data_IF_573088452167
#
_entry.id   IF_573088452167
#
_cell.length_a   1.000
_cell.length_b   1.000
_cell.length_c   1.000
_cell.angle_alpha   90.00
_cell.angle_beta   90.00
_cell.angle_gamma   90.00
#
_symmetry.space_group_name_H-M   'P 1'
#
loop_
_entity.id
_entity.type
_entity.pdbx_description
1 polymer ?
#
# COMPACT_ATOMS: atom_id res chain seq x y z
N UNK A 1 -44.32 -17.16 4.38
CA UNK A 1 -44.30 -15.05 4.62
C UNK A 1 -45.38 -14.40 4.13
N UNK A 2 -46.03 -13.70 5.01
CA UNK A 2 -47.50 -13.06 4.59
C UNK A 2 -47.05 -11.58 4.59
N UNK A 3 -47.37 -10.97 3.55
CA UNK A 3 -46.73 -9.84 2.74
C UNK A 3 -47.41 -8.81 2.72
N UNK A 4 -49.03 -9.36 3.23
CA UNK A 4 -50.03 -8.54 3.62
C UNK A 4 -49.95 -6.86 4.30
N UNK A 5 -49.25 -7.39 5.14
CA UNK A 5 -48.23 -5.87 6.06
C UNK A 5 -47.72 -5.28 5.48
N UNK A 6 -46.71 -5.32 4.86
CA UNK A 6 -45.75 -4.93 3.83
C UNK A 6 -46.37 -3.47 3.49
N UNK A 7 -46.09 -1.88 4.10
CA UNK A 7 -46.59 -0.94 3.31
C UNK A 7 -45.66 -0.38 2.58
N UNK A 8 -44.47 -0.51 2.34
CA UNK A 8 -43.06 -0.53 1.05
C UNK A 8 -42.02 -0.95 1.68
N UNK A 9 -41.91 -1.21 0.10
CA UNK A 9 -40.64 -2.02 -0.11
C UNK A 9 -39.50 -1.21 -0.66
N UNK A 10 -38.24 -1.26 -0.38
CA UNK A 10 -37.12 -0.37 -0.83
C UNK A 10 -35.97 -1.76 -1.66
N UNK A 11 -35.38 -1.59 -2.67
CA UNK A 11 -34.58 -2.50 -3.42
C UNK A 11 -33.19 -1.56 -2.46
N UNK A 12 -32.73 -2.87 -1.86
CA UNK A 12 -31.03 -2.23 -1.70
C UNK A 12 -29.94 -3.17 -1.96
N UNK A 13 -28.56 -2.40 -2.99
CA UNK A 13 -28.03 -3.09 -3.51
C UNK A 13 -26.70 -3.10 -2.47
N UNK A 14 -26.41 -3.93 -1.81
CA UNK A 14 -25.12 -4.22 -1.08
C UNK A 14 -23.77 -5.29 -1.75
N UNK A 15 -22.67 -4.84 -1.70
CA UNK A 15 -21.58 -6.06 -1.66
C UNK A 15 -21.46 -6.86 -0.39
N UNK A 16 -21.17 -8.48 -1.17
CA UNK A 16 -21.07 -9.29 -0.25
C UNK A 16 -19.43 -9.31 0.47
N UNK A 17 -19.04 -9.38 1.73
CA UNK A 17 -18.26 -9.51 2.18
C UNK A 17 -17.85 -10.96 2.49
N UNK A 18 -16.76 -11.34 1.78
CA UNK A 18 -16.35 -13.04 1.95
C UNK A 18 -15.39 -13.15 3.59
N UNK A 19 -14.40 -12.39 3.48
CA UNK A 19 -13.71 -12.27 4.85
C UNK A 19 -12.77 -11.13 5.31
N UNK A 20 -12.59 -10.82 6.35
CA UNK A 20 -11.79 -9.13 6.74
C UNK A 20 -11.02 -9.92 7.82
N UNK A 21 -9.91 -8.73 7.67
CA UNK A 21 -8.74 -8.56 8.74
C UNK A 21 -8.86 -7.55 8.67
N UNK A 22 -8.64 -7.00 10.37
CA UNK A 22 -8.69 -5.69 10.52
C UNK A 22 -7.19 -5.76 11.78
N UNK A 23 -6.04 -5.34 10.93
CA UNK A 23 -4.47 -5.19 11.55
C UNK A 23 -3.89 -4.32 12.19
N UNK A 24 -2.98 -4.27 13.01
CA UNK A 24 -2.17 -3.16 13.88
C UNK A 24 -0.86 -3.62 13.66
N UNK A 25 -0.26 -2.77 13.29
CA UNK A 25 1.06 -2.78 13.11
C UNK A 25 2.28 -2.05 13.86
N UNK A 26 2.99 -2.42 14.91
CA UNK A 26 3.82 -1.55 14.74
C UNK A 26 5.53 -1.79 13.90
N UNK A 27 5.67 -1.22 13.05
CA UNK A 27 6.41 -1.10 12.38
C UNK A 27 7.93 -0.67 12.46
N UNK A 28 8.76 -1.05 12.48
CA UNK A 28 10.42 -1.13 13.15
C UNK A 28 11.11 -1.09 12.36
N UNK A 29 12.24 0.14 12.07
CA UNK A 29 13.33 0.38 11.12
C UNK A 29 12.97 0.52 9.42
N UNK A 30 11.95 0.83 9.26
CA UNK A 30 11.20 0.89 8.05
C UNK A 30 12.20 2.45 7.23
N UNK A 31 12.90 2.43 6.54
CA UNK A 31 13.73 2.86 5.70
C UNK A 31 12.94 4.39 4.89
N UNK A 32 13.54 5.71 5.61
CA UNK A 32 13.30 6.67 4.31
C UNK A 32 14.00 6.79 2.93
N UNK A 33 13.52 7.03 2.14
CA UNK A 33 14.57 7.83 1.24
C UNK A 33 13.95 9.48 0.71
N UNK A 34 15.20 9.68 1.07
CA UNK A 34 15.13 11.32 1.05
C UNK A 34 14.73 11.73 -0.45
N UNK A 35 14.26 12.93 -0.78
CA UNK A 35 14.48 13.71 -2.06
C UNK A 35 16.13 13.83 -1.36
N UNK A 36 16.75 14.47 -3.20
CA UNK A 36 17.71 15.04 -3.51
C UNK A 36 18.12 16.21 -2.54
N UNK A 37 17.33 17.11 -2.44
CA UNK A 37 17.45 18.42 -1.44
C UNK A 37 17.58 17.75 0.20
N UNK A 38 16.48 17.16 0.47
CA UNK A 38 16.96 16.24 1.76
C UNK A 38 17.95 16.16 2.23
N UNK A 39 18.24 14.88 1.46
CA UNK A 39 19.47 14.35 1.66
C UNK A 39 20.67 15.13 1.87
N UNK A 40 20.86 16.53 0.91
CA UNK A 40 21.57 17.52 1.50
C UNK A 40 21.65 18.04 2.72
N UNK A 41 20.32 18.55 3.17
CA UNK A 41 20.40 18.67 4.37
C UNK A 41 20.50 17.48 5.62
N UNK A 42 20.07 16.78 5.80
CA UNK A 42 19.95 15.17 6.16
C UNK A 42 21.52 15.37 6.29
N UNK A 43 22.55 15.03 5.31
CA UNK A 43 23.82 15.27 5.70
C UNK A 43 24.93 15.94 6.49
N UNK A 44 24.24 17.32 6.49
CA UNK A 44 24.67 18.28 7.79
C UNK A 44 23.76 18.48 8.72
N UNK A 45 22.83 17.46 9.16
CA UNK A 45 22.38 17.11 10.45
C UNK A 45 23.14 16.68 11.60
N UNK A 46 22.28 17.74 12.89
CA UNK A 46 22.83 17.33 13.97
C UNK A 46 21.89 16.59 14.58
N UNK A 47 21.14 16.50 14.42
CA UNK A 47 19.62 16.07 15.11
C UNK A 47 18.81 15.75 14.38
N UNK A 48 17.58 14.75 14.27
CA UNK A 48 16.49 14.45 13.72
C UNK A 48 15.60 14.41 14.73
N UNK A 49 13.95 15.20 14.25
CA UNK A 49 13.15 14.93 15.31
C UNK A 49 12.25 14.05 14.43
N UNK A 50 11.21 13.69 15.31
CA UNK A 50 10.18 12.65 14.66
C UNK A 50 9.04 13.62 13.63
N UNK A 51 8.53 13.32 12.90
CA UNK A 51 7.55 14.17 11.67
C UNK A 51 6.59 13.59 11.10
N UNK A 52 5.66 13.82 10.94
CA UNK A 52 4.71 13.36 10.05
C UNK A 52 4.56 12.11 8.66
N UNK A 53 3.55 11.24 9.10
CA UNK A 53 3.18 10.48 7.74
C UNK A 53 2.23 10.46 7.16
N UNK A 54 1.68 10.25 6.15
CA UNK A 54 0.92 10.49 5.11
C UNK A 54 0.83 9.17 4.45
N UNK A 55 -0.32 8.55 3.83
CA UNK A 55 -0.71 7.07 3.06
C UNK A 55 -0.68 7.60 1.89
N UNK A 56 -0.03 7.96 0.85
CA UNK A 56 -0.08 8.34 -0.95
C UNK A 56 -0.87 7.36 -1.14
N UNK A 57 -0.51 5.71 -1.53
CA UNK A 57 -1.07 4.97 -1.80
C UNK A 57 -0.84 2.91 -1.39
N UNK A 58 -1.61 2.90 -1.79
CA UNK A 58 -1.69 1.08 -1.54
C UNK A 58 -1.98 0.04 -2.59
N UNK A 59 -0.39 -0.63 -3.43
CA UNK A 59 -0.32 -1.56 -4.49
C UNK A 59 -1.42 -2.89 -3.55
N UNK A 60 -2.49 -3.33 -4.12
CA UNK A 60 -2.64 -4.52 -3.71
C UNK A 60 -2.83 -5.54 -5.05
N UNK A 61 -2.33 -6.85 -4.84
CA UNK A 61 -2.23 -7.78 -5.62
C UNK A 61 -3.12 -9.21 -5.27
N UNK A 62 -3.89 -10.25 -5.59
CA UNK A 62 -4.26 -11.10 -5.20
C UNK A 62 -3.73 -12.31 -5.85
N UNK A 63 -3.52 -13.04 -5.37
CA UNK A 63 -2.88 -14.56 -5.69
C UNK A 63 -3.53 -15.83 -5.22
N UNK A 64 -4.14 -17.01 -5.57
CA UNK A 64 -4.55 -17.99 -5.55
C UNK A 64 -3.47 -18.57 -4.82
N UNK A 65 -4.30 -19.11 -2.70
CA UNK A 65 -2.97 -19.94 -2.55
C UNK A 65 -3.10 -21.76 -2.73
N UNK A 66 -2.09 -22.09 -3.14
CA UNK A 66 -1.84 -23.61 -3.55
C UNK A 66 -2.62 -24.31 -2.48
N UNK A 67 -2.85 -25.11 -2.69
CA UNK A 67 -3.30 -26.27 -1.96
C UNK A 67 -4.54 -25.96 -1.37
N UNK A 68 -4.85 -24.69 -0.98
CA UNK A 68 -5.84 -24.11 0.05
C UNK A 68 -7.25 -23.46 -0.87
N UNK A 69 -8.28 -24.39 -1.45
CA UNK A 69 -8.88 -23.82 -2.41
C UNK A 69 -10.02 -22.58 -1.60
N UNK A 70 -10.68 -21.95 -2.36
CA UNK A 70 -11.08 -20.62 -1.59
C UNK A 70 -10.62 -19.52 -0.91
N UNK A 71 -8.84 -19.93 -0.64
CA UNK A 71 -8.18 -18.73 0.16
C UNK A 71 -7.03 -18.43 -0.25
N UNK A 72 -7.07 -16.98 -0.55
CA UNK A 72 -6.03 -16.41 -1.40
C UNK A 72 -4.97 -15.33 -0.93
N UNK A 73 -3.87 -15.22 -0.90
CA UNK A 73 -2.85 -14.04 -0.50
C UNK A 73 -3.19 -13.00 -1.13
N UNK A 74 -3.20 -12.05 -0.23
CA UNK A 74 -3.72 -10.41 -0.81
C UNK A 74 -1.95 -10.19 -0.07
N UNK A 75 -1.05 -9.56 -0.80
CA UNK A 75 0.02 -9.10 -1.09
C UNK A 75 -0.09 -7.30 -1.28
N UNK A 76 0.34 -6.58 0.17
CA UNK A 76 0.30 -5.34 0.04
C UNK A 76 1.37 -4.29 -0.31
N UNK A 77 1.43 -3.19 -0.63
CA UNK A 77 2.70 -2.73 -0.65
C UNK A 77 2.25 -1.22 -0.71
N UNK A 78 2.16 -0.66 0.64
CA UNK A 78 1.95 0.84 1.49
C UNK A 78 2.98 2.22 0.77
N UNK A 79 2.75 3.02 0.55
CA UNK A 79 3.68 4.30 0.12
C UNK A 79 3.01 5.32 1.08
N UNK A 80 4.45 5.75 1.87
CA UNK A 80 4.35 7.03 2.91
C UNK A 80 4.92 7.77 2.29
N UNK A 81 4.12 9.18 2.28
CA UNK A 81 5.23 10.39 2.37
C UNK A 81 5.57 10.52 3.74
N UNK A 82 6.54 11.17 3.91
CA UNK A 82 7.30 11.41 5.38
C UNK A 82 8.08 12.45 5.22
N UNK A 83 7.10 13.58 6.48
CA UNK A 83 8.40 14.92 6.77
C UNK A 83 8.76 14.57 8.14
N UNK A 84 9.97 14.86 8.12
CA UNK A 84 11.20 14.98 9.30
C UNK A 84 11.26 16.21 9.61
N UNK A 85 11.43 16.43 10.78
CA UNK A 85 12.36 17.89 11.46
C UNK A 85 13.78 18.00 11.33
N UNK A 86 14.62 18.45 10.72
CA UNK A 86 15.97 18.39 10.74
C UNK A 86 17.18 19.91 11.43
N UNK A 87 17.39 19.41 12.14
CA UNK A 87 18.62 20.25 12.80
C UNK A 87 19.54 20.45 12.31
N UNK A 88 20.01 21.57 12.29
CA UNK A 88 21.45 21.61 11.15
C UNK A 88 22.35 22.75 12.23
N UNK A 89 22.01 22.94 13.20
CA UNK A 89 22.93 23.68 13.93
C UNK A 89 22.49 25.25 14.25
N UNK A 90 21.20 25.54 13.50
CA UNK A 90 20.35 26.78 13.57
C UNK A 90 19.00 26.80 14.45
N UNK A 91 18.77 27.68 15.32
CA UNK A 91 17.55 27.49 15.89
C UNK A 91 16.39 27.27 15.52
N UNK A 92 16.18 26.62 14.04
CA UNK A 92 14.88 26.59 13.14
C UNK A 92 15.00 24.98 12.76
N UNK A 93 14.04 24.32 13.11
CA UNK A 93 14.32 23.00 12.30
C UNK A 93 13.65 23.30 10.64
N UNK A 94 14.17 22.61 9.72
CA UNK A 94 14.01 22.21 8.30
C UNK A 94 13.01 21.21 8.38
N UNK A 95 12.48 21.54 7.76
CA UNK A 95 11.27 20.48 7.46
C UNK A 95 11.97 19.42 6.07
N UNK A 96 12.04 18.18 6.04
CA UNK A 96 12.41 17.19 4.82
C UNK A 96 11.38 15.97 4.37
N UNK A 97 10.93 15.98 3.31
CA UNK A 97 10.09 14.81 2.60
C UNK A 97 11.16 13.90 2.23
N UNK A 98 10.31 12.91 2.16
CA UNK A 98 10.69 11.86 1.96
C UNK A 98 9.70 10.22 1.57
N UNK A 99 10.47 9.50 0.89
CA UNK A 99 10.01 8.11 0.51
C UNK A 99 9.73 6.86 1.41
N UNK A 100 8.62 6.47 2.02
CA UNK A 100 8.76 5.12 2.89
C UNK A 100 7.71 3.99 2.27
N UNK A 101 8.64 3.11 2.54
CA UNK A 101 7.80 2.09 1.73
C UNK A 101 7.40 0.49 2.79
N UNK A 102 5.99 -0.20 2.93
CA UNK A 102 5.72 -1.20 4.14
C UNK A 102 5.28 -2.10 3.37
N UNK A 103 5.57 -3.20 2.77
CA UNK A 103 5.07 -4.33 2.35
C UNK A 103 4.58 -5.56 3.98
N UNK A 104 3.17 -5.75 2.98
CA UNK A 104 2.25 -7.07 4.74
C UNK A 104 1.54 -8.00 3.17
N UNK A 105 1.57 -8.89 3.81
CA UNK A 105 0.87 -10.45 3.12
C UNK A 105 -0.32 -10.55 4.21
N UNK A 106 -1.19 -10.90 3.74
CA UNK A 106 -2.25 -11.50 4.81
C UNK A 106 -3.03 -12.49 3.70
N UNK A 107 -3.54 -13.76 4.44
CA UNK A 107 -4.53 -15.04 3.47
C UNK A 107 -5.73 -14.46 4.14
N UNK A 108 -6.69 -14.37 3.41
CA UNK A 108 -8.17 -14.28 3.36
C UNK A 108 -9.09 -15.51 2.56
N UNK A 109 -10.14 -15.52 2.64
CA UNK A 109 -11.05 -16.12 2.02
C UNK A 109 -11.72 -15.37 0.81
N UNK A 110 -11.66 -16.03 -0.16
CA UNK A 110 -12.35 -15.12 -1.52
C UNK A 110 -13.69 -16.08 -2.19
N UNK A 111 -13.79 -16.97 -1.77
CA UNK A 111 -15.09 -17.81 -2.54
C UNK A 111 -14.06 -19.34 -3.27
N UNK A 112 -14.83 -19.86 -3.33
CA UNK A 112 -13.73 -21.71 -4.38
C UNK A 112 -14.27 -21.12 -5.64
N UNK A 113 -14.48 -19.62 -5.77
CA UNK A 113 -14.91 -19.91 -7.41
C UNK A 113 -13.97 -20.24 -8.60
N UNK A 114 -14.59 -21.59 -8.69
CA UNK A 114 -14.30 -22.48 -9.96
C UNK A 114 -15.26 -22.45 -11.18
N UNK A 115 -16.25 -21.33 -10.86
CA UNK A 115 -17.68 -21.17 -12.09
C UNK A 115 -16.31 -19.94 -13.47
N UNK A 116 -16.86 -20.82 -14.27
CA UNK A 116 -15.99 -19.98 -15.36
C UNK A 116 -17.38 -19.12 -16.08
N UNK A 117 -17.07 -17.72 -15.73
CA UNK A 117 -18.21 -17.10 -16.33
C UNK A 117 -17.99 -16.15 -17.60
N UNK A 118 -19.63 -16.93 -18.44
CA UNK A 118 -19.15 -15.90 -20.04
C UNK A 118 -20.33 -15.30 -19.85
N UNK A 119 -20.39 -14.43 -20.24
CA UNK A 119 -21.69 -12.79 -20.34
C UNK A 119 -21.43 -12.84 -22.02
N UNK A 120 -23.11 -12.63 -22.30
CA UNK A 120 -23.11 -12.25 -23.57
C UNK A 120 -22.77 -10.28 -23.75
N UNK A 121 -22.16 -9.63 -22.61
CA UNK A 121 -22.25 -8.12 -22.52
C UNK A 121 -20.39 -7.83 -23.08
N UNK A 122 -19.59 -8.95 -23.19
CA UNK A 122 -18.52 -8.64 -23.63
C UNK A 122 -18.31 -7.74 -24.56
N UNK A 123 -18.14 -6.29 -24.65
CA UNK A 123 -18.04 -5.08 -25.80
C UNK A 123 -16.13 -6.23 -25.93
N UNK A 124 -16.30 -6.09 -27.04
CA UNK A 124 -14.69 -6.33 -27.23
C UNK A 124 -14.03 -4.87 -27.93
N UNK A 125 -13.94 -4.62 -26.89
CA UNK A 125 -13.11 -3.08 -26.78
C UNK A 125 -11.96 -3.58 -27.80
N UNK A 126 -11.39 -3.45 -28.94
CA UNK A 126 -10.66 -3.21 -30.20
C UNK A 126 -9.17 -3.06 -29.37
N UNK A 127 -8.93 -2.81 -27.78
CA UNK A 127 -8.01 -2.68 -27.99
C UNK A 127 -7.36 -3.18 -26.29
N UNK A 128 -8.27 -4.54 -26.25
CA UNK A 128 -7.62 -5.61 -25.39
C UNK A 128 -6.54 -6.18 -25.77
N UNK A 129 -5.28 -5.59 -25.13
CA UNK A 129 -3.78 -6.33 -25.72
C UNK A 129 -4.57 -7.91 -25.22
N UNK A 130 -3.24 -8.63 -26.89
CA UNK A 130 -3.81 -10.08 -26.20
C UNK A 130 -3.10 -10.39 -24.75
N UNK A 131 -3.49 -11.09 -23.95
CA UNK A 131 -3.25 -11.59 -22.53
C UNK A 131 -3.75 -11.42 -21.18
N UNK A 132 -4.45 -10.08 -21.23
CA UNK A 132 -5.07 -10.05 -19.70
C UNK A 132 -6.60 -10.79 -19.60
N UNK A 133 -5.96 -12.04 -19.09
CA UNK A 133 -7.25 -12.94 -18.71
C UNK A 133 -7.68 -12.53 -17.43
N UNK A 134 -9.23 -12.02 -17.86
CA UNK A 134 -9.73 -11.95 -16.75
C UNK A 134 -9.72 -12.83 -15.55
N UNK A 135 -9.52 -12.82 -14.66
CA UNK A 135 -9.33 -13.98 -13.47
C UNK A 135 -10.53 -13.58 -12.87
N UNK A 136 -11.66 -14.91 -12.49
CA UNK A 136 -12.49 -14.78 -11.72
C UNK A 136 -11.76 -14.34 -10.03
N UNK A 137 -10.75 -13.31 -10.29
CA UNK A 137 -10.07 -13.29 -8.83
C UNK A 137 -10.90 -12.56 -7.66
N UNK A 138 -10.72 -12.46 -6.25
CA UNK A 138 -11.88 -12.03 -5.56
C UNK A 138 -11.45 -10.84 -5.69
N UNK A 139 -12.13 -8.94 -5.44
CA UNK A 139 -11.43 -8.06 -5.07
C UNK A 139 -11.11 -7.63 -3.47
N UNK A 140 -9.47 -7.26 -3.56
CA UNK A 140 -9.46 -7.31 -2.18
C UNK A 140 -9.80 -5.63 -2.39
N UNK A 141 -10.19 -5.00 -1.09
CA UNK A 141 -9.89 -3.66 -0.79
C UNK A 141 -9.71 -3.71 0.87
N UNK A 142 -8.48 -2.31 0.94
CA UNK A 142 -7.82 -1.71 2.00
C UNK A 142 -8.29 -0.80 2.11
N UNK A 143 -8.93 -0.78 3.58
CA UNK A 143 -8.79 0.61 3.98
C UNK A 143 -8.06 0.74 5.22
N UNK A 144 -6.75 2.41 4.63
CA UNK A 144 -6.08 2.65 6.08
C UNK A 144 -6.27 3.89 6.05
N UNK A 145 -5.86 4.07 7.53
CA UNK A 145 -5.40 5.46 8.40
C UNK A 145 -3.81 6.16 8.04
N UNK A 146 -3.84 7.71 7.92
CA UNK A 146 -2.66 7.69 8.07
C UNK A 146 -1.39 7.33 9.32
N UNK A 147 -0.75 6.88 8.97
CA UNK A 147 -0.19 6.17 10.18
C UNK A 147 0.73 7.65 11.29
N UNK A 148 0.98 6.69 12.51
CA UNK A 148 1.79 7.72 13.61
C UNK A 148 3.16 7.37 13.43
N UNK A 149 4.32 8.49 13.07
CA UNK A 149 5.77 8.56 13.45
C UNK A 149 5.64 8.29 14.75
N UNK A 150 6.60 7.08 15.48
CA UNK A 150 6.86 6.74 16.80
C UNK A 150 8.44 7.23 17.01
N UNK A 151 9.26 6.54 16.13
CA UNK A 151 10.65 7.56 16.31
C UNK A 151 11.65 7.41 15.15
N UNK A 152 12.43 7.91 15.19
CA UNK A 152 13.61 7.90 14.37
C UNK A 152 14.49 7.54 14.78
N UNK A 153 15.73 7.06 13.90
CA UNK A 153 17.00 6.86 14.17
C UNK A 153 17.77 6.63 13.05
N UNK A 154 18.94 7.48 13.42
CA UNK A 154 20.06 8.05 12.44
C UNK A 154 20.66 6.86 12.59
N UNK A 155 21.13 6.46 11.41
CA UNK A 155 22.61 5.49 11.41
C UNK A 155 23.66 6.19 10.39
N UNK A 156 25.08 6.10 10.53
CA UNK A 156 25.82 5.98 9.29
C UNK A 156 26.04 4.63 8.43
N UNK A 157 26.10 4.33 7.52
CA UNK A 157 26.52 3.27 6.62
C UNK A 157 27.97 3.35 5.95
N UNK A 158 28.98 2.94 6.78
CA UNK A 158 30.16 3.21 5.94
C UNK A 158 30.33 2.46 4.14
N UNK A 159 29.43 1.18 4.00
CA UNK A 159 29.44 0.33 2.95
C UNK A 159 28.02 0.97 2.24
N UNK A 160 28.08 0.91 0.74
CA UNK A 160 27.00 0.56 -0.12
C UNK A 160 26.65 -0.97 0.31
N UNK A 161 25.29 -0.86 0.73
CA UNK A 161 23.99 -1.45 0.96
C UNK A 161 23.49 -2.01 -0.46
N UNK A 162 24.02 -2.69 -1.34
CA UNK A 162 22.88 -3.11 -2.58
C UNK A 162 22.00 -3.80 -2.07
N UNK A 163 20.65 -2.75 -2.08
CA UNK A 163 19.45 -2.64 -1.88
C UNK A 163 18.68 -2.70 -3.42
N UNK A 164 18.97 -4.37 -3.22
CA UNK A 164 18.30 -5.09 -4.81
C UNK A 164 16.78 -4.73 -4.59
N UNK A 165 16.55 -4.33 -5.71
CA UNK A 165 14.84 -4.40 -6.45
C UNK A 165 13.80 -3.73 -6.13
N UNK A 166 13.83 -3.67 -4.80
CA UNK A 166 12.05 -2.80 -4.19
C UNK A 166 12.08 -1.24 -4.55
N UNK A 167 12.91 -0.61 -5.66
CA UNK A 167 12.90 0.70 -6.06
C UNK A 167 12.75 0.38 -7.75
N UNK A 168 12.34 -0.24 -8.20
CA UNK A 168 12.29 -0.68 -9.86
C UNK A 168 10.49 -0.59 -9.67
N UNK A 169 9.78 -0.72 -8.70
CA UNK A 169 8.25 -0.94 -8.96
C UNK A 169 7.50 0.29 -8.16
N UNK A 170 8.00 1.17 -8.07
CA UNK A 170 7.60 2.75 -7.09
C UNK A 170 6.54 3.18 -8.58
N UNK A 171 5.39 3.52 -8.07
CA UNK A 171 4.36 3.86 -9.19
C UNK A 171 4.90 4.96 -9.51
N UNK A 172 4.75 5.78 -10.78
CA UNK A 172 5.80 6.64 -11.59
C UNK A 172 4.63 8.16 -10.34
N UNK A 173 3.32 7.76 -10.67
CA UNK A 173 2.89 9.00 -9.91
C UNK A 173 2.97 9.19 -8.49
N UNK A 174 3.48 8.41 -7.38
CA UNK A 174 3.84 8.49 -6.22
C UNK A 174 5.24 9.40 -6.06
N UNK A 175 6.20 8.60 -7.10
CA UNK A 175 7.11 9.68 -7.07
C UNK A 175 7.40 11.11 -7.62
N UNK A 176 6.30 11.50 -8.68
CA UNK A 176 6.00 12.38 -9.14
C UNK A 176 5.24 13.86 -8.02
N UNK A 177 4.73 12.96 -6.86
CA UNK A 177 4.05 13.60 -5.66
C UNK A 177 4.97 13.93 -4.71
N UNK A 178 6.35 14.31 -4.93
CA UNK A 178 7.36 14.78 -3.93
C UNK A 178 8.24 15.67 -4.93
N UNK A 179 8.75 16.81 -4.46
CA UNK A 179 9.06 18.07 -5.00
C UNK A 179 10.29 17.81 -5.84
N UNK A 180 10.68 16.44 -5.46
CA UNK A 180 12.52 16.57 -6.47
C UNK A 180 12.60 14.86 -6.05
N UNK A 181 13.64 14.54 -7.35
CA UNK A 181 13.76 13.31 -7.27
C UNK A 181 14.42 12.22 -6.09
N UNK A 182 13.56 11.46 -5.86
CA UNK A 182 14.22 10.70 -4.69
C UNK A 182 15.38 9.93 -4.77
N UNK A 183 16.09 9.72 -3.49
CA UNK A 183 17.40 9.58 -3.57
C UNK A 183 17.52 7.94 -2.92
N UNK A 184 17.69 6.77 -3.84
CA UNK A 184 17.64 5.58 -3.41
C UNK A 184 18.93 4.94 -4.28
N UNK A 185 20.37 5.42 -3.95
CA UNK A 185 21.34 5.15 -4.56
C UNK A 185 22.25 5.39 -3.74
N UNK A 186 22.60 3.91 -2.88
CA UNK A 186 23.62 3.88 -1.77
C UNK A 186 25.51 4.04 -2.34
N UNK A 187 25.40 4.39 -3.48
CA UNK A 187 27.00 4.56 -4.02
C UNK A 187 28.00 5.61 -3.44
N UNK A 188 27.62 6.44 -2.77
CA UNK A 188 27.87 7.74 -1.84
C UNK A 188 28.63 7.27 0.04
N UNK A 189 29.96 7.16 -0.36
CA UNK A 189 30.63 6.66 0.91
C UNK A 189 30.44 7.30 2.01
N UNK A 190 29.09 7.50 2.68
CA UNK A 190 29.39 8.06 4.01
C UNK A 190 27.80 8.76 3.42
N UNK A 191 26.97 8.09 4.06
CA UNK A 191 25.62 8.89 4.03
C UNK A 191 24.91 8.27 5.73
N UNK A 192 23.85 9.00 5.76
CA UNK A 192 22.93 9.43 7.02
C UNK A 192 22.21 8.50 6.37
N UNK A 193 21.69 7.12 6.89
CA UNK A 193 20.47 6.95 7.15
C UNK A 193 19.57 6.95 8.07
N UNK A 194 18.28 7.38 7.55
CA UNK A 194 17.24 7.38 8.58
C UNK A 194 16.24 6.46 8.52
N UNK A 195 15.96 6.14 9.76
CA UNK A 195 15.07 4.35 9.81
C UNK A 195 13.78 5.33 10.68
N UNK A 196 12.75 5.32 10.64
CA UNK A 196 11.42 5.51 11.36
C UNK A 196 10.87 3.75 12.14
N UNK A 197 10.26 4.48 12.92
CA UNK A 197 9.40 3.02 13.98
C UNK A 197 7.78 4.12 13.35
N UNK A 198 6.65 3.14 13.14
CA UNK A 198 5.48 3.59 12.70
C UNK A 198 4.32 2.71 13.35
N UNK A 199 3.24 3.15 13.82
CA UNK A 199 1.97 2.87 13.97
C UNK A 199 1.33 2.81 12.90
N UNK A 200 0.66 1.61 12.71
CA UNK A 200 -0.27 1.67 10.96
C UNK A 200 -1.57 0.68 11.53
N UNK A 201 -2.58 1.46 10.82
CA UNK A 201 -3.66 0.93 11.07
C UNK A 201 -4.56 0.41 10.07
N UNK A 202 -4.87 -1.12 9.36
CA UNK A 202 -5.93 -1.13 8.15
C UNK A 202 -6.70 -2.34 8.56
N UNK A 203 -8.07 -1.72 7.88
CA UNK A 203 -8.59 -3.19 7.52
C UNK A 203 -9.00 -3.33 6.23
N UNK A 204 -8.80 -4.80 6.08
CA UNK A 204 -8.17 -5.55 4.89
C UNK A 204 -9.58 -6.77 4.52
N UNK A 205 -10.41 -6.18 3.56
CA UNK A 205 -11.56 -7.70 3.27
C UNK A 205 -11.98 -7.96 1.42
N UNK A 206 -12.30 -9.15 1.54
CA UNK A 206 -12.40 -9.80 0.54
C UNK A 206 -13.88 -9.20 0.10
N UNK A 207 -14.14 -9.26 -1.09
CA UNK A 207 -15.28 -9.05 -2.22
C UNK A 207 -15.63 -10.14 -3.04
N UNK A 208 -16.49 -10.15 -3.77
CA UNK A 208 -16.99 -10.82 -4.93
C UNK A 208 -16.54 -9.89 -6.30
N UNK A 209 -15.81 -10.59 -7.30
CA UNK A 209 -15.78 -9.89 -8.08
C UNK A 209 -16.69 -9.26 -8.92
N UNK A 210 -16.75 -8.27 -9.46
CA UNK A 210 -18.11 -7.26 -10.30
C UNK A 210 -19.09 -8.57 -11.21
N UNK A 211 -18.26 -9.32 -11.01
CA UNK A 211 -18.75 -10.41 -12.36
C UNK A 211 -19.85 -11.52 -11.49
N UNK A 212 -19.43 -11.76 -10.13
CA UNK A 212 -20.28 -12.76 -9.17
C UNK A 212 -21.36 -12.21 -8.78
N UNK A 213 -21.88 -11.49 -9.02
CA UNK A 213 -23.08 -10.43 -8.73
C UNK A 213 -24.16 -10.93 -9.58
N UNK A 214 -24.14 -10.87 -11.03
CA UNK A 214 -25.01 -11.19 -11.96
C UNK A 214 -25.43 -12.82 -11.96
N UNK A 215 -25.25 -13.53 -11.00
CA UNK A 215 -25.58 -15.23 -10.62
C UNK A 215 -26.67 -15.49 -9.78
N UNK A 216 -27.30 -14.74 -8.68
CA UNK A 216 -28.34 -14.47 -7.55
C UNK A 216 -29.75 -14.20 -8.32
N UNK A 217 -30.37 -15.14 -8.95
CA UNK A 217 -31.97 -15.18 -9.16
C UNK A 217 -32.50 -16.26 -8.07
#
# INVERSE_FOLDING_TARGET
CDLSSVRESVCVHTRKIFDSCRDKDCVEDLRFYPTAAAQEVLSASQMIKGGTAELLYVYTDVEPVTFNRGFYSVDMRFYYRVTLQVCTGTPRYTEVEGLCVFDKRCILFGSEGNAKIFSSDTVFDELDVPGRIRTNLPIAVVEAVDPIVLDTRVAEVPVPVSTGSCLSEIPSFVAQSFGGELVFDDSAARRLYVTLGQFTLCLLYTSPSPRDISGSR
#
